data_IF_534852160177
#
_entry.id   IF_534852160177
#
_cell.length_a   1.000
_cell.length_b   1.000
_cell.length_c   1.000
_cell.angle_alpha   90.00
_cell.angle_beta   90.00
_cell.angle_gamma   90.00
#
_symmetry.space_group_name_H-M   'P 1'
#
loop_
_entity.id
_entity.type
_entity.pdbx_description
1 polymer ?
#
# COMPACT_ATOMS: atom_id res chain seq x y z
N UNK A 1 0.78 29.76 -49.93
CA UNK A 1 0.49 28.25 -49.15
C UNK A 1 0.45 28.05 -48.17
N UNK A 2 -0.22 28.59 -46.74
CA UNK A 2 0.30 28.20 -45.33
C UNK A 2 0.23 27.30 -45.05
N UNK A 3 1.38 26.14 -45.08
CA UNK A 3 1.17 24.73 -44.99
C UNK A 3 1.18 25.71 -43.23
N UNK A 4 -0.31 24.53 -42.65
CA UNK A 4 -1.07 24.47 -41.52
C UNK A 4 0.46 23.80 -40.51
N UNK A 5 0.38 23.82 -39.07
CA UNK A 5 0.68 23.59 -38.46
C UNK A 5 1.28 22.02 -38.57
N UNK A 6 1.97 20.85 -39.12
CA UNK A 6 2.79 20.24 -39.02
C UNK A 6 2.57 19.10 -37.96
N UNK A 7 1.37 17.95 -38.60
CA UNK A 7 0.98 17.45 -37.35
C UNK A 7 2.00 17.01 -36.19
N UNK A 8 1.45 16.45 -35.04
CA UNK A 8 2.38 15.90 -34.29
C UNK A 8 3.04 14.92 -34.37
N UNK A 9 4.19 14.25 -34.36
CA UNK A 9 4.87 13.10 -34.68
C UNK A 9 4.40 11.68 -33.86
N UNK A 10 3.49 10.64 -33.86
CA UNK A 10 3.37 10.35 -32.96
C UNK A 10 3.97 9.02 -32.25
N UNK A 11 3.60 8.93 -30.85
CA UNK A 11 4.44 8.27 -30.13
C UNK A 11 4.15 6.71 -30.80
N UNK A 12 5.60 6.15 -30.35
CA UNK A 12 6.09 4.76 -30.86
C UNK A 12 5.73 3.79 -29.68
N UNK A 13 5.52 4.13 -28.50
CA UNK A 13 5.54 3.19 -27.13
C UNK A 13 4.80 4.34 -26.35
N UNK A 14 4.15 3.61 -25.26
CA UNK A 14 3.88 4.16 -24.05
C UNK A 14 3.72 3.21 -23.12
N UNK A 15 4.10 3.47 -22.10
CA UNK A 15 4.37 2.67 -20.20
C UNK A 15 3.12 3.59 -19.50
N UNK A 16 2.14 3.18 -19.09
CA UNK A 16 1.21 3.08 -18.10
C UNK A 16 1.82 2.60 -16.85
N UNK A 17 1.59 3.16 -15.57
CA UNK A 17 2.17 2.38 -14.27
C UNK A 17 1.47 3.62 -13.34
N UNK A 18 2.30 2.46 -12.17
CA UNK A 18 1.64 3.66 -10.51
C UNK A 18 2.57 4.52 -10.26
N UNK A 19 2.89 5.31 -10.04
CA UNK A 19 3.42 6.57 -8.64
C UNK A 19 4.01 5.82 -7.79
N UNK A 20 2.93 5.21 -7.22
CA UNK A 20 3.46 4.56 -5.66
C UNK A 20 4.41 3.39 -6.19
N UNK A 21 5.57 3.33 -6.07
CA UNK A 21 6.53 1.92 -6.13
C UNK A 21 6.58 0.59 -5.34
N UNK A 22 5.16 0.51 -4.60
CA UNK A 22 4.87 -1.03 -3.84
C UNK A 22 3.68 -1.09 -4.72
N UNK A 23 2.93 -0.65 -5.71
CA UNK A 23 2.19 -1.23 -6.96
C UNK A 23 3.75 -1.26 -8.31
N UNK A 24 4.27 -2.30 -8.57
CA UNK A 24 5.01 -2.77 -9.76
C UNK A 24 3.79 -2.72 -11.16
N UNK A 25 2.63 -2.58 -10.91
CA UNK A 25 1.81 -3.14 -12.24
C UNK A 25 2.49 -2.31 -13.03
N UNK A 26 2.47 -2.42 -14.26
CA UNK A 26 2.44 -1.54 -15.64
C UNK A 26 1.83 -2.12 -17.12
N UNK A 27 1.54 -1.45 -17.85
CA UNK A 27 0.53 -1.69 -19.32
C UNK A 27 1.51 -0.63 -19.90
N UNK A 28 1.79 -1.97 -21.18
CA UNK A 28 3.28 -1.58 -22.48
C UNK A 28 1.57 -1.39 -23.28
N UNK A 29 1.57 -0.05 -23.99
CA UNK A 29 0.98 0.56 -25.29
C UNK A 29 1.80 0.37 -26.25
N UNK A 30 1.57 -0.73 -27.39
CA UNK A 30 1.90 -0.71 -28.40
C UNK A 30 0.89 -0.23 -29.87
N UNK A 31 -0.39 -0.21 -29.59
CA UNK A 31 -0.95 -0.34 -30.16
C UNK A 31 -1.25 1.21 -31.40
N UNK A 32 -0.74 1.36 -32.77
CA UNK A 32 -0.64 2.65 -33.03
C UNK A 32 -2.03 3.17 -33.36
N UNK A 33 -3.35 2.86 -32.95
CA UNK A 33 -4.36 3.46 -33.29
C UNK A 33 -4.32 4.49 -31.85
N UNK A 34 -4.14 3.66 -30.38
CA UNK A 34 -3.95 4.33 -29.38
C UNK A 34 -3.51 5.38 -29.41
N UNK A 35 -2.10 5.29 -29.81
CA UNK A 35 -1.04 5.83 -29.63
C UNK A 35 -1.31 7.18 -30.24
N UNK A 36 -1.67 6.68 -31.70
CA UNK A 36 -2.15 8.01 -32.27
C UNK A 36 -3.18 8.80 -31.96
N UNK A 37 -4.06 8.36 -31.24
CA UNK A 37 -5.42 9.38 -30.35
C UNK A 37 -4.41 10.08 -29.33
N UNK A 38 -3.58 9.30 -28.81
CA UNK A 38 -3.07 9.79 -27.44
C UNK A 38 -1.76 11.09 -27.94
N UNK A 39 -1.23 10.54 -28.90
CA UNK A 39 -0.54 12.08 -29.14
C UNK A 39 -1.68 13.06 -29.71
N UNK A 40 -2.75 13.26 -30.47
CA UNK A 40 -3.45 13.95 -31.06
C UNK A 40 -4.00 14.72 -29.38
N UNK A 41 -4.72 13.73 -28.56
CA UNK A 41 -5.27 14.32 -27.97
C UNK A 41 -4.31 15.32 -27.09
N UNK A 42 -3.31 14.60 -26.40
CA UNK A 42 -2.07 15.80 -25.68
C UNK A 42 -1.93 17.04 -26.70
N UNK A 43 -1.56 17.09 -27.83
CA UNK A 43 -1.36 18.03 -28.61
C UNK A 43 -2.88 18.84 -28.43
N UNK A 44 -3.95 18.61 -28.53
CA UNK A 44 -5.44 19.80 -28.51
C UNK A 44 -5.65 20.01 -26.57
N UNK A 45 -4.90 19.22 -25.89
CA UNK A 45 -5.26 19.62 -24.57
C UNK A 45 -5.38 21.13 -23.95
N UNK A 46 -6.07 21.35 -23.56
CA UNK A 46 -5.99 22.77 -22.63
C UNK A 46 -4.61 22.86 -21.79
N UNK A 47 -3.92 24.01 -21.69
CA UNK A 47 -2.67 24.11 -20.76
C UNK A 47 -3.02 24.83 -19.68
N UNK A 48 -2.89 24.74 -18.23
CA UNK A 48 -3.37 25.60 -17.30
C UNK A 48 -2.17 25.55 -16.15
N UNK A 49 -1.44 26.65 -15.81
CA UNK A 49 -0.46 26.67 -14.52
C UNK A 49 -1.77 26.16 -12.94
N UNK A 50 -1.82 24.98 -12.40
CA UNK A 50 -2.36 24.46 -11.01
C UNK A 50 -1.50 23.59 -10.15
N UNK A 51 -1.69 24.09 -9.03
CA UNK A 51 -0.85 23.47 -7.90
C UNK A 51 -1.01 22.28 -8.07
N UNK A 52 -0.44 21.15 -8.14
CA UNK A 52 -0.30 20.39 -7.80
C UNK A 52 -0.59 19.54 -6.37
N UNK A 53 -1.23 18.75 -6.20
CA UNK A 53 -0.87 18.13 -4.63
C UNK A 53 -0.11 16.52 -4.97
N UNK A 54 0.67 16.53 -4.35
CA UNK A 54 1.67 15.08 -4.82
C UNK A 54 1.01 14.15 -4.37
N UNK A 55 0.35 14.07 -3.18
CA UNK A 55 -0.38 13.01 -2.75
C UNK A 55 -1.64 12.43 -3.75
N UNK A 56 -2.00 13.24 -4.24
CA UNK A 56 -3.41 12.84 -5.57
C UNK A 56 -2.66 12.12 -6.11
N UNK A 57 -1.34 11.80 -6.81
CA UNK A 57 -0.68 11.31 -7.77
C UNK A 57 -0.74 9.97 -7.73
N UNK A 58 -1.02 9.54 -8.77
CA UNK A 58 -1.22 8.00 -8.79
C UNK A 58 -0.50 7.38 -9.91
N UNK A 59 -1.35 7.89 -11.21
CA UNK A 59 -0.81 7.17 -12.42
C UNK A 59 0.76 7.70 -13.14
N UNK A 60 1.39 7.00 -13.89
CA UNK A 60 2.81 7.59 -14.15
C UNK A 60 2.41 6.63 -15.74
N UNK A 61 2.28 7.95 -16.94
CA UNK A 61 2.64 7.61 -17.69
C UNK A 61 3.91 8.22 -18.70
N UNK A 62 4.73 6.93 -19.07
CA UNK A 62 6.64 7.36 -19.93
C UNK A 62 5.93 7.08 -21.61
N UNK A 63 6.19 7.91 -22.64
CA UNK A 63 6.04 8.19 -23.71
C UNK A 63 7.40 7.95 -24.48
N UNK A 64 7.38 7.34 -25.33
CA UNK A 64 8.05 7.64 -26.01
C UNK A 64 8.34 7.71 -27.81
N UNK A 65 9.41 8.43 -28.50
CA UNK A 65 8.98 8.64 -29.81
C UNK A 65 10.37 7.88 -30.51
N UNK A 66 10.75 6.80 -29.97
CA UNK A 66 11.24 5.48 -30.80
C UNK A 66 12.57 5.97 -31.14
N UNK A 67 13.19 7.22 -31.28
CA UNK A 67 14.58 8.03 -31.48
C UNK A 67 15.71 7.60 -30.68
N UNK A 68 17.00 6.77 -31.10
CA UNK A 68 17.73 6.17 -30.40
C UNK A 68 18.54 7.57 -29.54
N UNK A 69 18.66 7.26 -28.26
CA UNK A 69 18.92 8.05 -27.42
C UNK A 69 17.69 9.15 -26.36
N UNK A 70 16.92 9.24 -27.14
CA UNK A 70 16.04 10.24 -26.45
C UNK A 70 15.13 9.91 -25.02
N UNK A 71 15.34 10.43 -24.30
CA UNK A 71 14.51 9.89 -22.74
C UNK A 71 13.08 9.99 -23.28
N UNK A 72 12.34 9.17 -22.56
CA UNK A 72 10.44 9.40 -22.71
C UNK A 72 10.32 10.94 -21.81
N UNK A 73 9.32 11.13 -22.75
CA UNK A 73 8.24 12.22 -21.76
C UNK A 73 7.55 11.26 -20.54
N UNK A 74 7.65 12.07 -19.14
CA UNK A 74 7.05 11.63 -18.29
C UNK A 74 5.53 12.83 -18.26
N UNK A 75 4.21 11.63 -18.15
CA UNK A 75 3.44 12.77 -17.66
C UNK A 75 2.96 11.90 -16.49
N UNK A 76 2.44 12.51 -15.43
CA UNK A 76 2.00 12.02 -13.94
C UNK A 76 0.37 12.50 -13.56
N UNK A 77 -0.29 11.45 -13.23
CA UNK A 77 -1.84 11.79 -13.51
C UNK A 77 -2.39 11.55 -12.13
N UNK A 78 -3.23 12.15 -11.60
CA UNK A 78 -3.98 11.84 -10.25
C UNK A 78 -4.99 10.97 -10.58
N UNK A 79 -5.58 10.13 -9.19
CA UNK A 79 -6.91 9.22 -9.55
C UNK A 79 -7.77 9.85 -10.10
N UNK A 80 -8.56 11.27 -10.12
CA UNK A 80 -9.24 11.30 -11.16
C UNK A 80 -8.85 11.91 -12.36
N UNK A 81 -7.62 11.45 -12.95
CA UNK A 81 -7.48 11.56 -14.12
C UNK A 81 -7.20 12.78 -14.70
N UNK A 82 -6.41 13.73 -13.56
CA UNK A 82 -6.12 15.06 -14.10
C UNK A 82 -4.55 14.91 -14.16
N UNK A 83 -4.05 15.30 -15.51
CA UNK A 83 -2.88 15.31 -16.23
C UNK A 83 -2.23 16.81 -15.70
N UNK A 84 -0.91 16.07 -15.11
CA UNK A 84 -0.10 17.02 -15.33
C UNK A 84 1.69 16.79 -15.90
N UNK A 85 2.08 17.83 -16.40
CA UNK A 85 3.13 17.62 -16.84
C UNK A 85 4.14 18.19 -16.03
N UNK A 86 5.31 17.53 -15.59
CA UNK A 86 6.30 17.92 -14.83
C UNK A 86 7.49 18.76 -15.50
N UNK A 87 7.36 18.65 -16.68
CA UNK A 87 8.08 19.12 -17.40
C UNK A 87 8.17 21.12 -17.82
N UNK A 88 7.28 20.93 -18.03
CA UNK A 88 6.31 22.42 -17.78
C UNK A 88 5.59 23.09 -16.96
N UNK A 89 5.35 22.33 -15.98
CA UNK A 89 4.94 22.54 -14.47
C UNK A 89 3.24 23.04 -14.83
N UNK A 90 2.47 22.34 -15.77
CA UNK A 90 1.07 22.47 -16.06
C UNK A 90 0.70 20.89 -16.07
N UNK A 91 -0.76 21.97 -15.63
CA UNK A 91 -1.81 20.46 -16.05
C UNK A 91 -2.72 20.31 -17.66
N UNK A 92 -2.95 19.34 -17.83
CA UNK A 92 -3.24 19.19 -19.29
C UNK A 92 -5.10 18.74 -19.24
N UNK A 93 -5.21 19.25 -19.86
CA UNK A 93 -7.44 18.83 -19.52
C UNK A 93 -7.97 18.85 -21.07
N UNK A 94 -8.32 17.39 -21.27
CA UNK A 94 -9.66 17.68 -22.43
C UNK A 94 -10.35 16.07 -22.44
N UNK A 95 -11.01 16.31 -23.04
CA UNK A 95 -12.03 14.98 -23.29
C UNK A 95 -11.54 14.20 -23.72
N UNK A 96 -10.95 13.81 -24.58
CA UNK A 96 -10.19 12.80 -25.45
C UNK A 96 -8.93 12.08 -24.67
N UNK A 97 -8.60 13.12 -23.69
CA UNK A 97 -7.16 12.94 -22.91
C UNK A 97 -7.81 12.33 -21.80
N UNK A 98 -8.72 11.82 -21.09
CA UNK A 98 -9.62 11.91 -20.18
C UNK A 98 -10.09 10.75 -20.53
N UNK A 99 -10.66 10.20 -21.65
CA UNK A 99 -11.08 9.25 -22.56
C UNK A 99 -10.19 7.65 -22.44
N UNK A 100 -9.07 8.20 -23.15
CA UNK A 100 -8.11 7.58 -23.21
C UNK A 100 -7.64 6.71 -22.00
N UNK A 101 -7.45 7.88 -21.16
CA UNK A 101 -6.33 7.80 -19.75
C UNK A 101 -7.43 6.67 -18.91
N UNK A 102 -8.97 7.00 -18.75
CA UNK A 102 -10.03 5.76 -18.45
C UNK A 102 -9.50 4.69 -19.02
N UNK A 103 -9.83 4.48 -20.28
CA UNK A 103 -9.47 3.05 -20.76
C UNK A 103 -8.37 2.72 -20.30
N UNK A 104 -6.76 3.21 -20.32
CA UNK A 104 -6.07 2.30 -20.17
C UNK A 104 -5.85 2.19 -18.96
N UNK A 105 -6.62 3.08 -18.02
CA UNK A 105 -5.89 2.95 -16.16
C UNK A 105 -7.09 1.66 -15.56
N UNK A 106 -7.90 1.83 -16.23
CA UNK A 106 -9.17 0.59 -16.07
C UNK A 106 -8.79 -0.94 -16.50
N UNK A 107 -7.94 -0.21 -17.65
CA UNK A 107 -7.50 -1.92 -18.14
C UNK A 107 -5.88 -2.98 -17.08
N UNK A 108 -5.34 -1.18 -16.45
CA UNK A 108 -4.19 -2.20 -15.91
C UNK A 108 -4.92 -2.52 -14.57
N UNK A 109 -5.69 -1.58 -13.91
CA UNK A 109 -6.46 -1.97 -12.69
C UNK A 109 -7.11 -3.30 -12.86
N UNK A 110 -7.55 -3.44 -13.84
CA UNK A 110 -8.13 -5.38 -14.00
C UNK A 110 -7.44 -6.02 -14.29
N UNK A 111 -6.13 -6.02 -14.53
CA UNK A 111 -5.45 -6.97 -14.56
C UNK A 111 -4.60 -7.01 -13.11
N UNK A 112 -4.22 -5.64 -12.87
CA UNK A 112 -3.19 -5.83 -11.65
C UNK A 112 -4.14 -6.05 -9.89
N UNK A 113 -4.92 -5.37 -10.11
CA UNK A 113 -6.11 -5.83 -8.68
C UNK A 113 -6.59 -7.16 -8.47
N UNK A 114 -7.27 -7.35 -7.22
CA UNK A 114 -8.32 -8.48 -7.22
C UNK A 114 -9.70 -7.55 -7.08
N UNK A 115 -11.06 -8.14 -7.05
CA UNK A 115 -12.18 -7.98 -6.79
C UNK A 115 -12.38 -8.19 -5.22
N UNK A 116 -12.93 -7.46 -4.44
CA UNK A 116 -13.12 -7.27 -3.09
C UNK A 116 -14.06 -8.14 -2.71
N UNK A 117 -13.96 -9.23 -2.33
CA UNK A 117 -15.39 -10.20 -1.90
C UNK A 117 -15.06 -10.73 -0.47
N UNK A 118 -16.14 -10.39 0.42
CA UNK A 118 -16.65 -10.55 1.97
C UNK A 118 -16.52 -12.10 2.23
N UNK A 119 -16.10 -12.20 2.58
CA UNK A 119 -15.35 -13.78 3.10
C UNK A 119 -16.57 -14.71 2.90
N UNK A 120 -18.21 -14.41 3.96
CA UNK A 120 -19.08 -15.71 3.49
C UNK A 120 -19.07 -15.97 1.85
N UNK A 121 -18.74 -14.87 1.02
CA UNK A 121 -18.74 -15.30 -0.34
C UNK A 121 -17.36 -16.05 -0.94
N UNK A 122 -16.06 -15.60 -0.48
CA UNK A 122 -14.96 -16.11 -0.49
C UNK A 122 -14.46 -17.44 -0.09
N UNK A 123 -15.65 -18.25 0.21
CA UNK A 123 -15.57 -19.70 1.44
C UNK A 123 -16.11 -20.27 -0.02
N UNK A 124 -17.18 -19.97 -0.82
CA UNK A 124 -17.72 -20.67 -1.39
C UNK A 124 -17.02 -20.97 -3.19
N UNK A 125 -15.89 -19.78 -3.52
CA UNK A 125 -15.23 -19.89 -4.31
C UNK A 125 -13.98 -20.65 -3.62
N UNK A 126 -13.35 -20.70 -2.76
CA UNK A 126 -12.16 -21.43 -2.59
C UNK A 126 -13.05 -22.37 -1.34
N UNK A 127 -13.40 -23.68 -1.50
CA UNK A 127 -14.19 -24.33 -0.53
C UNK A 127 -13.21 -25.06 -0.08
N UNK A 128 -13.20 -25.85 1.08
CA UNK A 128 -12.23 -26.95 1.88
C UNK A 128 -11.71 -27.87 0.79
N UNK A 129 -10.15 -28.20 0.59
CA UNK A 129 -9.58 -29.07 -0.45
C UNK A 129 -9.38 -28.44 -1.65
N UNK A 130 -10.36 -27.23 -2.20
CA UNK A 130 -10.16 -26.44 -3.50
C UNK A 130 -8.83 -25.55 -3.07
N UNK A 131 -7.92 -26.04 -4.51
CA UNK A 131 -6.74 -25.04 -5.17
C UNK A 131 -6.94 -23.22 -5.54
N UNK A 132 -5.67 -22.46 -4.87
CA UNK A 132 -6.10 -21.43 -5.92
C UNK A 132 -4.46 -20.80 -6.11
N UNK A 133 -4.30 -19.74 -6.81
CA UNK A 133 -3.26 -19.58 -7.32
C UNK A 133 -3.08 -18.00 -6.55
N UNK A 134 -2.30 -17.78 -5.52
CA UNK A 134 -2.01 -16.41 -5.24
C UNK A 134 -0.72 -15.66 -5.65
N UNK A 135 -0.72 -14.42 -5.94
CA UNK A 135 0.09 -13.58 -6.29
C UNK A 135 0.07 -12.54 -5.48
N UNK A 136 1.77 -12.57 -5.18
CA UNK A 136 1.55 -10.62 -4.07
C UNK A 136 2.00 -9.99 -5.03
N UNK A 137 0.73 -8.73 -4.33
CA UNK A 137 1.06 -7.48 -5.12
C UNK A 137 2.43 -6.59 -5.31
N UNK A 138 3.77 -6.62 -4.65
CA UNK A 138 4.16 -6.04 -4.70
C UNK A 138 5.76 -6.72 -5.13
N UNK A 139 5.55 -7.79 -5.29
CA UNK A 139 6.48 -8.30 -5.54
C UNK A 139 6.24 -9.35 -7.23
N UNK A 140 5.05 -9.62 -7.31
CA UNK A 140 4.83 -10.16 -8.55
C UNK A 140 5.07 -11.60 -8.34
N UNK A 141 5.35 -12.16 -7.61
CA UNK A 141 5.70 -13.88 -7.20
C UNK A 141 4.31 -14.42 -7.13
N UNK A 142 4.18 -15.48 -7.72
CA UNK A 142 2.88 -16.39 -7.52
C UNK A 142 3.12 -17.54 -7.33
N UNK A 143 2.16 -18.42 -6.22
CA UNK A 143 2.62 -19.81 -5.80
C UNK A 143 1.35 -20.04 -5.81
N UNK A 144 1.06 -21.73 -5.92
CA UNK A 144 0.05 -22.18 -5.58
C UNK A 144 -0.50 -22.91 -4.20
N UNK A 145 -1.68 -22.62 -3.86
CA UNK A 145 -2.26 -23.31 -2.16
C UNK A 145 -3.79 -23.81 -2.82
N UNK A 146 -3.61 -24.71 -1.55
CA UNK A 146 -4.77 -25.53 -0.99
C UNK A 146 -5.75 -25.24 0.30
N UNK A 147 -6.45 -24.83 0.46
CA UNK A 147 -7.32 -24.81 1.66
C UNK A 147 -7.33 -26.25 2.43
N UNK A 148 -7.03 -25.81 3.32
CA UNK A 148 -6.58 -27.07 4.50
C UNK A 148 -8.31 -26.80 5.06
N UNK A 149 -8.42 -25.67 5.88
CA UNK A 149 -9.55 -25.69 6.68
C UNK A 149 -9.99 -23.89 6.92
N UNK A 150 -10.22 -23.45 7.80
CA UNK A 150 -10.27 -22.17 8.84
C UNK A 150 -12.15 -21.54 8.66
N UNK A 151 -12.33 -21.09 9.48
CA UNK A 151 -13.86 -21.29 9.56
C UNK A 151 -14.02 -19.53 9.68
N UNK A 152 -13.20 -18.83 10.01
CA UNK A 152 -13.01 -17.39 9.97
C UNK A 152 -12.28 -16.54 8.68
N UNK A 153 -11.53 -17.21 8.70
CA UNK A 153 -10.25 -16.87 6.91
C UNK A 153 -10.30 -18.50 6.71
N UNK A 154 -9.70 -18.31 5.69
CA UNK A 154 -8.97 -19.68 4.77
C UNK A 154 -7.22 -20.04 5.35
N UNK A 155 -7.55 -21.04 5.78
CA UNK A 155 -6.38 -21.50 6.55
C UNK A 155 -6.06 -22.75 5.19
N UNK A 156 -4.72 -22.28 4.59
CA UNK A 156 -4.10 -23.01 3.07
C UNK A 156 -2.71 -23.29 3.43
N UNK A 157 -2.18 -23.98 2.86
CA UNK A 157 -0.82 -24.35 2.43
C UNK A 157 -0.34 -24.61 0.95
N UNK A 158 0.92 -24.02 0.93
CA UNK A 158 1.41 -24.53 -0.16
C UNK A 158 1.57 -25.80 -1.09
N UNK A 159 1.24 -26.03 -2.53
CA UNK A 159 0.78 -27.24 -2.54
C UNK A 159 2.36 -27.84 -2.86
N UNK A 160 3.05 -27.36 -3.53
CA UNK A 160 4.76 -27.98 -3.43
C UNK A 160 5.93 -27.75 -3.04
N UNK A 161 7.15 -27.82 -2.67
CA UNK A 161 8.30 -27.39 -2.13
C UNK A 161 8.56 -25.97 -2.75
N UNK A 162 8.60 -26.26 -4.24
CA UNK A 162 8.43 -24.52 -4.81
C UNK A 162 7.74 -23.81 -4.63
N UNK A 163 6.41 -24.20 -4.27
CA UNK A 163 5.46 -23.19 -3.85
C UNK A 163 5.92 -22.94 -2.18
N UNK A 164 6.33 -23.35 -1.33
CA UNK A 164 6.95 -22.66 0.03
C UNK A 164 8.38 -22.17 -0.38
N UNK A 165 8.97 -22.58 -1.08
CA UNK A 165 10.31 -21.69 -1.60
C UNK A 165 10.11 -20.19 -2.30
N UNK A 166 8.55 -20.02 -3.13
CA UNK A 166 8.28 -18.94 -3.35
C UNK A 166 7.72 -17.83 -2.28
N UNK A 167 6.45 -18.87 -1.33
CA UNK A 167 6.21 -17.98 -0.29
C UNK A 167 7.22 -17.78 0.42
N UNK A 168 8.28 -18.05 0.35
CA UNK A 168 9.47 -17.61 1.61
C UNK A 168 10.13 -16.89 0.89
N UNK A 169 9.85 -16.81 -0.57
CA UNK A 169 10.76 -15.24 -1.13
C UNK A 169 9.87 -14.21 -1.05
N UNK A 170 8.79 -14.28 -1.19
CA UNK A 170 7.93 -13.03 -0.95
C UNK A 170 7.87 -12.41 0.54
N UNK A 171 8.55 -13.30 1.20
CA UNK A 171 9.15 -13.08 2.79
C UNK A 171 10.97 -12.32 2.81
N UNK A 172 11.24 -12.51 1.81
CA UNK A 172 12.68 -12.31 1.66
C UNK A 172 13.73 -13.36 2.41
N UNK A 173 13.30 -14.63 2.18
CA UNK A 173 14.11 -15.44 2.82
C UNK A 173 13.77 -16.18 3.94
N UNK A 174 12.88 -15.76 4.69
CA UNK A 174 12.13 -16.13 5.79
C UNK A 174 10.84 -15.71 6.24
N UNK A 175 10.61 -16.40 7.26
CA UNK A 175 8.63 -16.48 7.76
C UNK A 175 8.05 -16.07 8.76
N UNK A 176 7.07 -15.03 7.73
CA UNK A 176 7.35 -13.70 8.81
C UNK A 176 5.26 -13.64 9.03
N UNK A 177 5.31 -13.24 10.04
CA UNK A 177 3.37 -12.53 10.59
C UNK A 177 3.11 -11.81 9.87
N UNK A 178 4.18 -10.62 9.15
CA UNK A 178 3.83 -9.51 8.13
C UNK A 178 2.52 -9.35 7.35
N UNK A 179 1.69 -8.69 7.39
CA UNK A 179 0.96 -8.61 6.66
C UNK A 179 1.22 -8.55 5.20
N UNK A 180 0.58 -8.88 3.93
CA UNK A 180 0.74 -8.58 2.80
C UNK A 180 -0.69 -8.64 2.18
N UNK A 181 -0.73 -8.10 1.19
CA UNK A 181 -1.67 -8.04 -0.16
C UNK A 181 -1.74 -8.55 -1.11
N UNK A 182 -2.33 -9.75 -1.37
CA UNK A 182 -2.50 -10.89 -2.84
C UNK A 182 -3.50 -10.33 -3.27
N UNK A 183 -3.28 -10.87 -4.39
CA UNK A 183 -4.45 -11.40 -5.42
C UNK A 183 -4.49 -13.13 -5.55
N UNK A 184 -5.62 -13.99 -4.76
CA UNK A 184 -5.78 -14.93 -5.11
C UNK A 184 -6.42 -15.17 -5.75
N UNK A 185 -6.32 -16.14 -6.88
CA UNK A 185 -7.33 -16.53 -8.11
C UNK A 185 -7.81 -17.95 -7.85
N UNK A 186 -9.03 -18.32 -7.72
CA UNK A 186 -9.91 -19.41 -7.24
C UNK A 186 -10.96 -19.49 -8.47
N UNK A 187 -11.61 -20.63 -9.03
CA UNK A 187 -12.77 -20.64 -9.42
C UNK A 187 -13.19 -19.45 -10.79
N UNK A 188 -11.79 -19.14 -11.05
CA UNK A 188 -11.81 -18.43 -12.72
C UNK A 188 -12.27 -16.97 -12.11
N UNK A 189 -11.89 -16.00 -10.72
CA UNK A 189 -11.95 -15.16 -10.48
C UNK A 189 -11.08 -14.95 -9.69
N UNK A 190 -10.16 -13.60 -10.15
CA UNK A 190 -8.89 -12.98 -9.20
C UNK A 190 -9.85 -11.85 -7.87
N UNK A 191 -9.35 -12.56 -6.83
CA UNK A 191 -10.12 -11.95 -5.26
C UNK A 191 -9.08 -11.05 -4.44
N UNK A 192 -9.13 -9.84 -3.74
CA UNK A 192 -8.33 -9.43 -3.63
C UNK A 192 -8.52 -9.68 -1.95
N UNK A 193 -7.22 -9.98 -1.43
CA UNK A 193 -7.18 -11.01 -0.16
C UNK A 193 -5.67 -10.27 0.52
N UNK A 194 -5.52 -11.18 1.41
CA UNK A 194 -4.13 -11.07 2.46
C UNK A 194 -3.92 -12.40 2.86
N UNK A 195 -2.38 -12.05 3.27
CA UNK A 195 -2.10 -13.14 3.86
C UNK A 195 -0.74 -13.24 4.86
N UNK A 196 -0.61 -13.86 5.98
CA UNK A 196 0.97 -13.82 6.32
C UNK A 196 1.43 -14.98 5.90
N UNK A 197 2.73 -15.40 5.81
CA UNK A 197 3.66 -16.39 5.43
C UNK A 197 4.28 -17.30 6.61
N UNK A 198 3.70 -17.29 7.92
CA UNK A 198 4.27 -17.78 9.21
C UNK A 198 3.61 -19.18 9.23
N UNK A 199 4.33 -20.53 9.04
CA UNK A 199 3.34 -21.99 9.06
C UNK A 199 3.42 -22.04 10.52
N UNK A 200 2.28 -22.14 11.13
CA UNK A 200 1.50 -22.38 12.16
C UNK A 200 0.67 -23.44 11.98
N UNK A 201 -0.02 -23.76 13.22
CA UNK A 201 -0.97 -24.46 13.46
C UNK A 201 -1.01 -26.24 12.75
N UNK A 202 -1.46 -27.39 12.41
CA UNK A 202 -1.32 -28.44 11.82
C UNK A 202 -1.49 -28.19 10.27
N UNK A 203 -0.85 -29.07 9.31
CA UNK A 203 -1.06 -29.27 7.83
C UNK A 203 -1.20 -30.41 7.91
N UNK A 204 -1.77 -30.53 6.34
CA UNK A 204 -1.57 -32.41 5.71
C UNK A 204 -1.58 -32.50 4.18
N UNK A 205 -0.58 -31.52 4.18
CA UNK A 205 0.66 -31.69 3.17
C UNK A 205 1.92 -32.07 3.87
N UNK A 206 2.25 -33.15 3.57
CA UNK A 206 3.62 -33.81 4.44
C UNK A 206 4.37 -33.64 3.37
N UNK A 207 5.25 -33.54 1.63
CA UNK A 207 6.13 -33.16 1.24
C UNK A 207 5.81 -31.56 0.57
N UNK A 208 5.59 -30.78 1.24
CA UNK A 208 5.54 -29.51 0.73
C UNK A 208 6.88 -28.21 1.64
N UNK A 209 7.37 -29.15 2.37
CA UNK A 209 8.35 -28.21 3.36
C UNK A 209 7.38 -27.05 3.85
N UNK A 210 6.77 -27.31 4.38
CA UNK A 210 6.10 -26.12 4.43
C UNK A 210 4.99 -26.57 6.02
N UNK A 211 5.86 -26.55 7.02
CA UNK A 211 5.14 -27.33 8.40
C UNK A 211 4.06 -26.56 8.71
N UNK A 212 2.91 -27.04 8.64
CA UNK A 212 1.30 -26.43 9.15
C UNK A 212 0.62 -25.69 8.07
N UNK A 213 -0.22 -25.12 7.99
CA UNK A 213 -0.67 -23.54 7.36
C UNK A 213 -0.36 -22.14 7.56
N UNK A 214 -0.67 -21.26 6.65
CA UNK A 214 -0.80 -19.60 6.81
C UNK A 214 -2.37 -19.62 6.64
N UNK A 215 -2.66 -18.19 7.00
CA UNK A 215 -3.66 -17.56 6.38
C UNK A 215 -3.58 -16.73 5.45
N UNK A 216 -4.76 -17.30 4.80
CA UNK A 216 -5.23 -16.25 3.91
C UNK A 216 -7.01 -15.70 4.16
N UNK A 217 -7.07 -14.16 4.37
CA UNK A 217 -7.57 -13.35 4.64
C UNK A 217 -8.37 -12.86 3.78
N UNK A 218 -9.74 -12.40 3.57
CA UNK A 218 -10.58 -12.20 2.68
C UNK A 218 -11.16 -10.65 3.64
N UNK A 219 -11.85 -9.90 2.55
CA UNK A 219 -12.93 -8.98 3.36
C UNK A 219 -13.73 -9.57 4.87
N UNK A 220 -13.31 -9.07 5.64
CA UNK A 220 -14.27 -9.13 6.85
C UNK A 220 -14.10 -10.17 7.45
N UNK A 221 -12.95 -11.01 6.96
CA UNK A 221 -12.14 -11.91 7.65
C UNK A 221 -12.04 -11.59 9.24
N UNK A 222 -11.75 -12.77 10.09
CA UNK A 222 -10.92 -12.89 11.61
C UNK A 222 -10.24 -13.70 11.65
N UNK A 223 -9.50 -12.88 12.61
CA UNK A 223 -8.38 -13.65 13.14
C UNK A 223 -8.88 -15.24 14.24
N UNK A 224 -8.42 -15.97 14.27
CA UNK A 224 -8.80 -17.17 14.81
C UNK A 224 -8.59 -16.99 16.77
N UNK A 225 -7.58 -16.26 16.73
CA UNK A 225 -7.20 -16.19 18.57
C UNK A 225 -7.67 -15.38 19.10
N UNK A 226 -8.26 -14.41 18.40
CA UNK A 226 -8.92 -13.42 19.16
C UNK A 226 -11.32 -13.29 18.71
N UNK A 227 -10.91 -13.72 17.46
CA UNK A 227 -12.29 -13.61 16.81
C UNK A 227 -12.29 -12.18 16.13
N UNK A 228 -11.69 -11.20 15.95
CA UNK A 228 -11.46 -9.97 15.82
C UNK A 228 -11.20 -9.67 14.07
N UNK A 229 -12.11 -9.00 14.13
CA UNK A 229 -11.63 -8.45 12.53
C UNK A 229 -10.15 -7.56 12.62
N UNK A 230 -8.72 -8.05 12.14
CA UNK A 230 -7.18 -7.72 12.00
C UNK A 230 -7.84 -5.97 10.88
N UNK A 231 -7.06 -5.08 11.55
CA UNK A 231 -7.00 -3.72 10.87
C UNK A 231 -5.44 -4.17 9.80
N UNK A 232 -4.58 -5.15 9.98
CA UNK A 232 -3.63 -5.23 9.14
C UNK A 232 -4.03 -6.22 8.01
N UNK A 233 -5.17 -7.08 7.96
CA UNK A 233 -5.31 -7.90 6.71
C UNK A 233 -6.32 -7.18 5.98
N UNK A 234 -7.16 -5.97 7.09
CA UNK A 234 -7.73 -5.79 6.09
C UNK A 234 -7.70 -4.41 5.37
N UNK A 235 -6.55 -3.74 5.60
CA UNK A 235 -5.68 -2.98 4.71
C UNK A 235 -5.01 -3.41 3.45
N UNK A 236 -4.54 -4.53 4.27
CA UNK A 236 -4.36 -5.20 2.98
C UNK A 236 -4.96 -5.82 1.64
N UNK A 237 -6.29 -6.28 2.43
CA UNK A 237 -7.55 -6.43 0.87
C UNK A 237 -7.70 -5.03 0.55
N UNK A 238 -7.73 -3.96 0.98
CA UNK A 238 -7.90 -2.83 0.34
C UNK A 238 -7.19 -2.40 -0.35
N UNK A 239 -5.87 -2.48 -0.29
CA UNK A 239 -4.54 -2.54 -1.29
C UNK A 239 -4.78 -3.75 -2.55
N UNK A 240 -4.85 -4.88 -2.07
CA UNK A 240 -4.91 -5.79 -3.49
C UNK A 240 -6.16 -5.35 -4.36
N UNK A 241 -7.38 -4.90 -3.47
CA UNK A 241 -8.93 -4.20 -4.04
C UNK A 241 -8.18 -2.79 -4.82
N UNK A 242 -7.32 -1.99 -5.08
CA UNK A 242 -7.03 -0.88 -5.47
C UNK A 242 -8.21 0.12 -5.04
N UNK A 243 -8.41 -0.07 -3.75
CA UNK A 243 -9.27 0.79 -3.27
C UNK A 243 -8.57 1.36 -2.04
N UNK A 244 -7.28 1.50 -1.82
CA UNK A 244 -6.48 1.31 -0.56
C UNK A 244 -6.67 3.25 -0.59
N UNK A 245 -6.51 4.23 -1.10
CA UNK A 245 -6.24 5.27 -1.09
C UNK A 245 -7.62 5.89 -1.00
N UNK A 246 -8.60 5.27 -1.88
CA UNK A 246 -10.41 6.24 -1.36
C UNK A 246 -10.64 5.92 0.05
N UNK A 247 -10.07 4.50 0.25
CA UNK A 247 -11.03 4.01 1.74
C UNK A 247 -9.85 4.95 2.83
N UNK A 248 -8.84 5.30 2.34
CA UNK A 248 -7.92 6.07 3.68
C UNK A 248 -8.62 7.61 3.26
N UNK A 249 -8.97 7.89 2.67
CA UNK A 249 -9.41 9.78 2.49
C UNK A 249 -10.86 9.59 2.92
N UNK A 250 -11.40 8.94 2.97
CA UNK A 250 -12.90 8.39 3.46
C UNK A 250 -13.35 7.93 5.05
N UNK A 251 -11.85 7.84 5.99
CA UNK A 251 -11.80 7.32 6.79
C UNK A 251 -11.56 8.44 8.41
N UNK A 252 -12.68 8.08 9.32
CA UNK A 252 -12.48 9.31 10.22
C UNK A 252 -11.35 8.81 11.01
N UNK A 253 -10.66 9.85 11.73
CA UNK A 253 -9.71 9.59 12.76
C UNK A 253 -9.60 8.59 13.69
N UNK A 254 -10.61 8.02 14.26
CA UNK A 254 -10.52 6.92 14.65
C UNK A 254 -10.27 5.38 14.36
N UNK A 255 -10.65 5.45 12.97
CA UNK A 255 -10.02 4.13 11.83
C UNK A 255 -8.81 4.85 11.29
N UNK A 256 -8.48 5.83 10.90
CA UNK A 256 -7.22 5.73 10.20
C UNK A 256 -6.42 5.81 11.07
N UNK A 257 -6.15 6.22 12.54
CA UNK A 257 -5.57 6.28 13.44
C UNK A 257 -4.79 4.41 13.68
N UNK A 258 -6.52 3.50 13.89
CA UNK A 258 -5.69 2.24 13.94
C UNK A 258 -5.44 1.39 12.79
N UNK A 259 -5.82 2.13 11.47
CA UNK A 259 -4.86 1.48 10.32
C UNK A 259 -3.25 2.28 10.09
N UNK A 260 -3.15 3.39 10.62
CA UNK A 260 -1.58 3.91 10.88
C UNK A 260 -1.23 3.05 11.77
N UNK A 261 -1.39 2.53 13.09
CA UNK A 261 -0.89 1.67 14.04
C UNK A 261 -0.21 0.51 13.05
N UNK A 262 -1.30 -0.21 12.52
CA UNK A 262 -1.22 -1.83 11.92
C UNK A 262 -0.53 -1.24 10.79
N UNK A 263 -0.41 -0.61 9.99
CA UNK A 263 0.95 0.19 8.90
C UNK A 263 2.38 0.25 9.59
N UNK A 264 2.54 0.35 10.74
CA UNK A 264 3.77 0.65 11.11
C UNK A 264 3.76 -0.52 11.69
N UNK A 265 2.97 -1.46 12.43
CA UNK A 265 3.30 -3.19 12.62
C UNK A 265 3.36 -3.53 11.54
N UNK A 266 3.78 -3.79 10.50
CA UNK A 266 3.03 -4.34 8.87
C UNK A 266 4.19 -3.60 7.99
N UNK A 267 4.96 -2.74 8.21
CA UNK A 267 6.00 -2.24 7.77
C UNK A 267 5.31 -1.53 6.37
N UNK A 268 4.31 -0.80 6.37
CA UNK A 268 3.52 -0.38 4.97
C UNK A 268 3.81 0.98 4.72
N UNK A 269 4.63 1.24 3.81
CA UNK A 269 5.23 2.26 3.43
C UNK A 269 4.29 3.34 2.50
N UNK A 270 3.17 2.81 1.71
CA UNK A 270 2.16 3.42 1.02
C UNK A 270 0.91 4.11 2.02
N UNK A 271 0.09 3.28 2.78
CA UNK A 271 -0.58 4.31 4.04
C UNK A 271 0.19 5.41 4.45
N UNK A 272 0.98 4.70 5.26
CA UNK A 272 2.18 6.03 5.80
C UNK A 272 1.96 7.42 4.75
N UNK A 273 2.54 6.61 3.82
CA UNK A 273 3.39 7.86 2.95
C UNK A 273 1.78 8.70 2.57
N UNK A 274 0.43 8.25 2.51
CA UNK A 274 -0.40 8.80 1.92
C UNK A 274 -1.01 9.21 2.90
N UNK A 275 -1.36 8.90 4.34
CA UNK A 275 -2.35 9.90 5.31
C UNK A 275 -1.28 10.91 5.48
N UNK A 276 0.38 10.45 5.50
CA UNK A 276 1.42 11.98 6.09
C UNK A 276 0.83 13.19 6.11
N UNK A 277 0.17 14.47 6.82
CA UNK A 277 0.31 15.96 5.98
C UNK A 277 1.45 16.00 5.39
N UNK A 278 2.71 15.83 6.15
CA UNK A 278 4.22 16.24 5.68
C UNK A 278 4.46 14.47 6.21
N UNK A 279 5.24 13.70 5.09
CA UNK A 279 5.89 12.43 5.63
C UNK A 279 7.56 12.65 6.41
N UNK A 280 7.43 12.09 6.83
CA UNK A 280 9.17 11.88 7.59
C UNK A 280 9.81 10.63 7.51
N UNK A 281 10.48 10.27 6.22
CA UNK A 281 11.20 9.35 6.01
C UNK A 281 11.92 8.89 7.36
N UNK A 282 12.82 9.66 7.83
CA UNK A 282 13.57 9.41 8.92
C UNK A 282 13.15 8.87 10.26
N UNK A 283 11.78 9.53 10.60
CA UNK A 283 11.05 8.84 11.87
C UNK A 283 10.07 7.49 11.66
N UNK A 284 10.02 7.42 10.46
CA UNK A 284 9.39 6.16 9.84
C UNK A 284 10.66 5.02 9.51
N UNK A 285 11.73 5.07 9.14
CA UNK A 285 12.58 3.91 9.16
C UNK A 285 13.38 3.94 10.58
N UNK A 286 12.78 4.98 11.47
CA UNK A 286 13.15 4.73 12.98
C UNK A 286 12.23 3.70 13.64
N UNK A 287 11.12 3.96 13.09
CA UNK A 287 9.72 3.23 13.71
C UNK A 287 10.22 1.86 13.09
N UNK A 288 10.10 1.44 11.76
CA UNK A 288 10.46 0.34 11.14
C UNK A 288 11.56 -0.94 11.65
N UNK A 289 12.69 0.04 12.14
CA UNK A 289 13.65 -0.61 12.40
C UNK A 289 14.01 -1.08 14.20
N UNK A 290 12.96 -0.71 15.25
CA UNK A 290 12.87 -0.47 16.33
C UNK A 290 11.82 -1.15 16.41
N UNK A 291 10.49 -1.65 15.94
CA UNK A 291 9.05 -2.06 16.39
C UNK A 291 8.99 -3.32 16.35
N UNK A 292 9.29 -4.61 16.64
CA UNK A 292 9.57 -5.81 16.19
C UNK A 292 8.23 -5.95 16.00
N UNK A 293 6.93 -5.71 16.73
CA UNK A 293 5.76 -5.80 16.56
C UNK A 293 4.92 -5.08 17.49
N UNK A 294 3.68 -4.75 17.59
CA UNK A 294 2.71 -3.96 18.09
C UNK A 294 1.22 -4.83 18.52
N UNK A 295 0.26 -4.05 19.31
CA UNK A 295 -0.76 -4.46 19.63
C UNK A 295 -1.33 -3.47 20.02
N UNK A 296 -2.82 -2.97 19.38
CA UNK A 296 -3.74 -1.62 19.92
C UNK A 296 -4.61 -2.76 20.57
N UNK A 297 -5.12 -2.06 21.50
CA UNK A 297 -5.89 -2.74 22.60
C UNK A 297 -6.69 -1.57 23.10
N UNK A 298 -6.75 0.11 22.40
CA UNK A 298 -7.84 1.08 22.94
C UNK A 298 -7.72 2.02 21.64
N UNK A 299 -8.75 2.69 21.18
CA UNK A 299 -8.72 3.80 20.16
C UNK A 299 -9.75 4.45 20.62
N UNK A 300 -9.40 5.79 20.55
CA UNK A 300 -10.86 6.69 21.50
C UNK A 300 -10.26 8.63 20.83
N UNK A 301 -11.18 8.83 20.52
CA UNK A 301 -11.60 10.73 19.65
C UNK A 301 -11.35 10.92 21.37
N UNK A 302 -10.40 11.87 21.34
CA UNK A 302 -10.63 12.91 22.23
C UNK A 302 -11.03 14.37 22.58
N UNK A 303 -10.89 14.94 20.95
CA UNK A 303 -11.13 16.49 20.47
C UNK A 303 -11.29 15.82 19.04
N UNK A 304 -12.55 16.74 18.49
CA UNK A 304 -12.35 17.24 17.24
C UNK A 304 -13.26 18.34 16.60
N UNK A 305 -12.76 18.98 15.89
CA UNK A 305 -13.83 20.35 15.38
C UNK A 305 -13.66 20.05 13.86
N UNK A 306 -14.18 20.75 13.07
CA UNK A 306 -14.29 20.47 11.82
C UNK A 306 -12.53 20.57 10.51
N UNK A 307 -11.34 21.05 11.66
CA UNK A 307 -10.09 21.02 10.69
C UNK A 307 -9.18 20.34 11.83
N UNK A 308 -9.49 19.85 12.94
CA UNK A 308 -8.71 19.19 13.52
C UNK A 308 -9.02 17.74 14.31
N UNK A 309 -8.82 16.95 14.86
CA UNK A 309 -9.00 16.04 15.49
C UNK A 309 -7.50 15.28 16.26
N UNK A 310 -8.12 14.87 17.60
CA UNK A 310 -6.83 14.34 18.14
C UNK A 310 -7.47 12.86 18.97
N UNK A 311 -6.83 11.46 18.62
CA UNK A 311 -6.83 10.36 18.81
C UNK A 311 -5.94 9.44 19.90
N UNK A 312 -6.29 9.49 20.69
CA UNK A 312 -5.73 8.80 22.04
C UNK A 312 -5.60 7.32 21.11
N UNK A 313 -4.66 6.65 21.31
CA UNK A 313 -3.74 5.06 20.94
C UNK A 313 -3.54 4.79 22.02
N UNK A 314 -4.17 3.52 22.41
CA UNK A 314 -3.28 2.47 23.39
C UNK A 314 -2.73 1.01 23.09
N UNK A 315 -1.66 0.89 23.13
CA UNK A 315 -1.17 -0.31 22.23
C UNK A 315 0.51 -0.79 23.37
N UNK A 316 0.04 -2.24 23.12
CA UNK A 316 1.71 -2.37 23.62
C UNK A 316 2.72 -3.06 22.39
N UNK A 317 3.91 -2.58 22.88
CA UNK A 317 5.02 -2.38 21.81
C UNK A 317 6.04 -3.59 22.31
N UNK A 318 6.65 -3.96 21.19
CA UNK A 318 7.81 -5.15 21.50
C UNK A 318 8.55 -4.67 20.27
N UNK A 319 9.92 -4.20 20.99
CA UNK A 319 10.69 -3.88 20.33
C UNK A 319 11.46 -5.02 19.64
N UNK A 320 13.13 -4.32 18.84
CA UNK A 320 13.92 -5.74 17.96
C UNK A 320 15.13 -5.58 19.39
N UNK A 321 14.96 -4.70 20.44
CA UNK A 321 16.20 -4.71 21.28
C UNK A 321 15.75 -3.46 21.78
N UNK A 322 16.39 -3.77 23.52
CA UNK A 322 17.44 -4.74 23.92
C UNK A 322 16.57 -5.62 23.98
N UNK A 323 15.61 -5.77 24.29
CA UNK A 323 14.48 -7.10 24.63
C UNK A 323 13.78 -7.26 23.90
N UNK A 324 14.08 -8.60 22.86
CA UNK A 324 12.53 -8.26 22.10
C UNK A 324 11.12 -9.16 22.36
N UNK A 325 11.28 -9.65 24.20
CA UNK A 325 10.32 -10.10 24.50
C UNK A 325 9.08 -9.06 25.36
N UNK A 326 10.22 -8.09 26.10
CA UNK A 326 9.73 -7.35 26.61
C UNK A 326 8.66 -6.19 25.87
N UNK A 327 7.51 -6.49 27.03
CA UNK A 327 6.12 -5.54 26.55
C UNK A 327 6.53 -4.11 27.20
N UNK A 328 6.08 -3.24 25.98
CA UNK A 328 5.83 -1.36 26.54
C UNK A 328 4.53 -1.33 26.30
N UNK A 329 3.96 -0.15 27.25
CA UNK A 329 3.04 0.18 27.15
C UNK A 329 2.92 1.47 27.04
N UNK A 330 2.50 1.87 25.55
CA UNK A 330 2.57 3.35 24.57
C UNK A 330 1.20 4.28 25.39
N UNK A 331 0.67 4.83 25.41
CA UNK A 331 -0.07 5.76 25.61
C UNK A 331 0.62 6.97 24.43
N UNK A 332 -0.30 7.08 23.56
CA UNK A 332 -0.07 8.49 22.16
C UNK A 332 -1.07 9.01 21.84
N UNK A 333 -1.29 10.23 21.43
CA UNK A 333 -2.25 10.94 20.87
C UNK A 333 -1.99 11.18 19.67
N UNK A 334 -2.40 10.50 18.73
CA UNK A 334 -2.58 11.07 17.17
C UNK A 334 -3.49 12.38 16.98
N UNK A 335 -2.55 13.36 16.14
CA UNK A 335 -3.28 14.35 15.63
C UNK A 335 -3.78 14.21 13.67
N UNK A 336 -4.61 14.61 14.11
CA UNK A 336 -5.09 15.06 12.52
C UNK A 336 -5.51 16.05 12.06
N UNK A 337 -5.15 16.65 11.00
CA UNK A 337 -5.49 18.01 10.40
C UNK A 337 -6.76 17.93 9.16
N UNK A 338 -7.39 18.33 8.55
CA UNK A 338 -8.45 18.59 7.14
C UNK A 338 -7.60 20.00 6.59
N UNK A 339 -7.32 19.39 5.38
CA UNK A 339 -7.14 20.67 4.57
C UNK A 339 -8.13 21.63 4.02
N UNK A 340 -7.93 23.10 4.10
CA UNK A 340 -9.00 23.82 3.65
C UNK A 340 -9.89 23.61 2.59
N UNK A 341 -11.37 23.96 2.75
CA UNK A 341 -12.14 22.92 1.55
C UNK A 341 -12.48 21.42 1.57
N UNK A 342 -12.90 20.77 1.84
CA UNK A 342 -13.28 19.56 2.09
C UNK A 342 -12.39 17.92 1.59
N UNK A 343 -10.94 18.18 2.59
CA UNK A 343 -9.47 17.52 2.29
C UNK A 343 -10.27 15.96 2.96
N UNK A 344 -9.26 15.02 3.15
CA UNK A 344 -9.14 13.88 3.74
C UNK A 344 -8.07 14.53 5.04
N UNK A 345 -8.82 13.54 6.33
CA UNK A 345 -7.67 13.66 7.37
C UNK A 345 -6.65 13.39 7.19
N UNK A 346 -5.42 13.98 7.51
CA UNK A 346 -4.06 14.26 7.27
C UNK A 346 -3.54 13.69 8.50
N UNK A 347 -3.14 12.82 8.82
CA UNK A 347 -1.70 12.90 10.34
C UNK A 347 -0.61 13.72 10.06
N UNK A 348 -0.25 14.32 11.17
CA UNK A 348 0.97 14.89 11.88
C UNK A 348 1.56 13.91 12.33
N UNK A 349 2.51 13.37 11.08
CA UNK A 349 3.27 12.36 11.20
C UNK A 349 4.63 12.32 12.13
N UNK A 350 4.89 13.42 12.98
CA UNK A 350 5.44 13.91 14.20
C UNK A 350 4.63 13.21 15.72
N UNK A 351 3.80 13.45 15.67
CA UNK A 351 2.70 12.48 16.19
C UNK A 351 2.68 10.56 16.96
N UNK A 352 3.78 9.86 16.06
CA UNK A 352 3.95 9.00 15.98
C UNK A 352 5.33 8.76 16.73
N UNK A 353 6.33 9.62 17.04
CA UNK A 353 7.33 9.51 17.96
C UNK A 353 7.10 9.16 18.80
N UNK A 354 5.89 9.25 19.67
CA UNK A 354 6.18 8.67 20.82
C UNK A 354 6.21 6.62 21.08
N UNK A 355 5.98 6.39 19.84
CA UNK A 355 6.29 4.73 19.95
C UNK A 355 7.51 4.31 19.57
N UNK A 356 8.31 5.38 19.47
CA UNK A 356 10.07 4.83 19.35
C UNK A 356 10.26 4.66 20.81
N UNK A 357 11.57 3.66 20.71
CA UNK A 357 12.12 3.94 22.71
C UNK A 357 12.13 4.85 23.36
N UNK A 358 12.14 4.59 24.67
CA UNK A 358 12.52 6.37 25.62
C UNK A 358 13.46 6.54 25.44
N UNK A 359 14.85 7.73 25.02
CA UNK A 359 15.30 8.17 25.20
C UNK A 359 16.05 7.92 23.39
N UNK A 360 15.52 7.00 22.93
CA UNK A 360 15.94 6.87 21.03
C UNK A 360 15.21 8.10 20.46
N UNK A 361 15.90 9.46 20.15
CA UNK A 361 15.45 10.01 18.86
C UNK A 361 15.43 9.54 17.73
N UNK A 362 15.11 10.13 16.60
CA UNK A 362 15.64 9.55 15.09
C UNK A 362 17.34 10.26 15.30
N UNK A 363 18.08 9.32 14.79
CA UNK A 363 19.20 8.99 14.75
C UNK A 363 19.96 10.38 14.18
N UNK A 364 20.27 11.31 15.14
CA UNK A 364 20.59 12.91 14.91
C UNK A 364 20.62 13.51 15.89
N UNK A 365 19.76 13.41 17.40
CA UNK A 365 19.85 14.07 18.37
C UNK A 365 20.32 13.43 19.75
N UNK A 366 21.53 12.85 19.15
CA UNK A 366 22.54 12.17 20.73
C UNK A 366 22.91 13.47 21.74
N UNK A 367 22.26 13.87 22.28
CA UNK A 367 22.76 15.39 23.17
C UNK A 367 23.44 14.64 24.50
N UNK A 368 24.96 14.77 24.21
CA UNK A 368 26.20 14.09 24.87
C UNK A 368 26.06 15.04 26.33
N UNK A 369 25.29 14.64 27.28
CA UNK A 369 24.91 14.60 28.87
C UNK A 369 26.23 14.51 29.25
N UNK A 370 27.56 15.72 29.22
CA UNK A 370 28.26 15.66 30.07
C UNK A 370 28.15 15.86 31.54
N UNK A 371 27.57 15.13 32.48
CA UNK A 371 27.70 15.47 34.01
C UNK A 371 28.56 15.93 34.10
N UNK A 372 28.56 16.90 34.73
CA UNK A 372 29.82 17.69 36.09
C UNK A 372 29.75 16.61 37.19
N UNK A 373 30.95 16.60 37.05
CA UNK A 373 31.18 15.98 38.59
C UNK A 373 31.92 17.60 38.90
N UNK A 374 31.70 18.38 40.24
CA UNK A 374 32.02 19.04 41.03
C UNK A 374 32.67 18.19 42.05
N UNK A 375 33.80 18.08 42.29
CA UNK A 375 34.66 17.86 44.20
C UNK A 375 36.08 17.80 44.12
N UNK A 376 36.51 18.79 44.59
CA UNK A 376 37.44 18.54 46.36
C UNK A 376 38.58 17.64 46.41
N UNK A 377 40.15 18.61 46.41
CA UNK A 377 41.18 17.88 46.86
C UNK A 377 42.07 17.77 45.61
#
# INVERSE_FOLDING_TARGET
>A
MDRGPAAPKPFSAATLGFVWPEYPGQLQVTDAAILARLTQALSTASRSPAPLDPRRLYWRLELHRGEAGEEPEELLATRDLRVHDPAQDVTLDGPDLEEILSDLTGDLRQRFFGERVPWDQALNLLPVGATATVRDLETGLTFAVRRHRGDAHADVEPLTPQDSETLRAVYGGEWSWKRRAVVATAAGRAIAASINGMPHGWGDLFDNEFVGHFCLHFTGSRVHTTWQVDDGHQLMVLKAAGALAESLDAAEPEELARWVMAAVNHRERATLRYVAGTPDPALQDALFEQIRTLFVWGARLEEADEHAARVRVEATVYYVAPDPAAPFRKSLVMAFSQPPGEGPWLLDFSSLSPLLMPGAGPAGERRSSVKGRRGWC
#
